data_IF_491395919157
#
_entry.id   IF_491395919157
#
_cell.length_a   1.000
_cell.length_b   1.000
_cell.length_c   1.000
_cell.angle_alpha   90.00
_cell.angle_beta   90.00
_cell.angle_gamma   90.00
#
_symmetry.space_group_name_H-M   'P 1'
#
loop_
_entity.id
_entity.type
_entity.pdbx_description
1 polymer ?
#
# COMPACT_ATOMS: atom_id res chain seq x y z
N UNK A 1 21.19 52.95 64.62
CA UNK A 1 20.61 51.84 63.60
C UNK A 1 19.31 53.04 62.75
N UNK A 2 19.76 53.98 61.34
CA UNK A 2 18.43 54.86 61.25
C UNK A 2 17.91 54.63 59.78
N UNK A 3 16.52 55.00 59.84
CA UNK A 3 15.65 54.17 59.15
C UNK A 3 16.10 54.09 57.86
N UNK A 4 16.66 55.54 57.53
CA UNK A 4 17.35 55.55 55.67
C UNK A 4 18.16 54.14 55.26
N UNK A 5 18.71 53.29 56.11
CA UNK A 5 19.73 52.21 55.99
C UNK A 5 18.89 50.89 55.24
N UNK A 6 17.41 50.78 56.03
CA UNK A 6 16.54 49.84 55.82
C UNK A 6 16.14 49.77 54.65
N UNK A 7 15.67 51.18 54.26
CA UNK A 7 14.47 51.41 53.29
C UNK A 7 15.76 51.30 51.29
N UNK A 8 17.33 51.76 51.86
CA UNK A 8 18.21 51.08 50.91
C UNK A 8 18.00 49.72 50.73
N UNK A 9 18.13 49.01 51.83
CA UNK A 9 18.04 48.07 51.46
C UNK A 9 16.48 46.67 50.77
N UNK A 10 15.64 47.63 51.46
CA UNK A 10 14.27 46.74 50.40
C UNK A 10 13.85 47.23 49.36
N UNK A 11 14.60 48.38 49.09
CA UNK A 11 14.83 48.76 47.09
C UNK A 11 15.49 47.74 46.56
N UNK A 12 16.91 47.41 47.03
CA UNK A 12 17.80 46.51 46.20
C UNK A 12 17.62 45.48 46.39
N UNK A 13 16.19 44.70 47.49
CA UNK A 13 15.50 43.44 47.59
C UNK A 13 14.55 43.47 45.96
N UNK A 14 13.67 44.06 45.88
CA UNK A 14 12.56 44.49 44.80
C UNK A 14 13.48 44.44 43.72
N UNK A 15 14.40 44.76 43.23
CA UNK A 15 14.94 44.68 41.70
C UNK A 15 15.87 43.58 41.43
N UNK A 16 16.43 42.71 42.49
CA UNK A 16 17.08 41.47 41.98
C UNK A 16 16.19 40.92 41.80
N UNK A 17 14.77 40.39 41.89
CA UNK A 17 13.67 39.71 41.64
C UNK A 17 13.17 39.73 40.39
N UNK A 18 13.26 40.88 39.52
CA UNK A 18 12.57 41.13 38.43
C UNK A 18 13.46 40.62 36.90
N UNK A 19 14.58 40.04 37.47
CA UNK A 19 15.18 38.83 36.33
C UNK A 19 14.66 37.52 36.25
N UNK A 20 14.05 36.80 37.43
CA UNK A 20 13.35 35.91 37.36
C UNK A 20 12.23 35.56 36.64
N UNK A 21 11.40 36.71 36.54
CA UNK A 21 9.66 36.41 35.97
C UNK A 21 9.58 36.37 35.17
N UNK A 22 10.85 36.72 33.96
CA UNK A 22 10.56 36.40 32.41
C UNK A 22 10.56 35.06 32.15
N UNK A 23 12.02 34.09 32.16
CA UNK A 23 12.60 33.05 32.32
C UNK A 23 11.65 31.82 32.74
N UNK A 24 10.19 31.73 33.72
CA UNK A 24 9.42 31.22 33.54
C UNK A 24 8.22 30.92 32.49
N UNK A 25 7.83 31.77 31.51
CA UNK A 25 7.05 32.02 30.30
C UNK A 25 7.86 31.26 29.35
N UNK A 26 9.09 31.33 28.70
CA UNK A 26 9.75 30.93 27.78
C UNK A 26 10.53 29.80 28.29
N UNK A 27 10.50 29.20 29.23
CA UNK A 27 10.67 27.77 29.83
C UNK A 27 9.20 27.18 29.20
N UNK A 28 8.52 27.70 30.11
CA UNK A 28 6.76 27.34 29.44
C UNK A 28 6.42 26.99 27.67
N UNK A 29 7.01 28.05 27.36
CA UNK A 29 6.84 27.75 25.74
C UNK A 29 8.05 27.01 25.38
N UNK A 30 8.88 26.85 25.43
CA UNK A 30 9.99 26.15 24.84
C UNK A 30 9.17 24.55 24.99
N UNK A 31 8.99 24.23 26.04
CA UNK A 31 8.19 23.44 26.34
C UNK A 31 7.39 22.51 25.77
N UNK A 32 6.40 23.76 25.49
CA UNK A 32 5.16 23.94 24.47
C UNK A 32 5.68 23.21 22.89
N UNK A 33 6.62 23.97 22.68
CA UNK A 33 7.41 24.28 21.47
C UNK A 33 7.99 22.50 21.22
N UNK A 34 8.61 21.52 22.19
CA UNK A 34 9.13 20.72 22.42
C UNK A 34 8.04 19.61 22.01
N UNK A 35 6.93 19.79 23.20
CA UNK A 35 6.10 18.57 23.03
C UNK A 35 5.40 18.63 21.87
N UNK A 36 5.23 19.80 21.29
CA UNK A 36 4.67 20.29 19.77
C UNK A 36 5.16 19.32 18.69
N UNK A 37 6.50 19.37 18.78
CA UNK A 37 7.46 18.90 17.67
C UNK A 37 7.47 17.37 17.45
N UNK A 38 7.35 16.59 19.39
CA UNK A 38 7.64 15.18 19.17
C UNK A 38 5.98 14.74 18.84
N UNK A 39 5.03 14.78 19.26
CA UNK A 39 3.38 14.73 18.47
C UNK A 39 3.89 15.27 17.14
N UNK A 40 4.14 16.15 16.42
CA UNK A 40 4.44 16.38 14.97
C UNK A 40 5.12 15.26 14.60
N UNK A 41 6.12 14.66 14.89
CA UNK A 41 6.90 13.57 14.45
C UNK A 41 6.36 12.32 14.35
N UNK A 42 5.64 12.29 15.64
CA UNK A 42 5.00 11.09 16.02
C UNK A 42 3.91 10.66 14.93
N UNK A 43 2.69 11.60 14.51
CA UNK A 43 1.98 11.45 14.10
C UNK A 43 2.53 11.35 11.98
N UNK A 44 3.66 11.59 12.37
CA UNK A 44 3.87 11.45 10.58
C UNK A 44 4.42 10.17 10.47
N UNK A 45 5.18 9.50 11.51
CA UNK A 45 5.92 8.25 11.29
C UNK A 45 4.48 7.21 11.64
N UNK A 46 3.79 7.48 12.22
CA UNK A 46 2.27 6.21 12.17
C UNK A 46 1.75 6.47 10.71
N UNK A 47 1.73 7.50 10.38
CA UNK A 47 0.62 7.63 8.89
C UNK A 47 1.94 6.65 8.10
N UNK A 48 3.17 7.12 7.88
CA UNK A 48 3.88 6.73 7.33
C UNK A 48 3.72 4.82 7.14
N UNK A 49 3.78 4.46 8.59
CA UNK A 49 3.80 3.19 8.69
C UNK A 49 2.82 2.17 8.21
N UNK A 50 1.11 3.39 8.38
CA UNK A 50 0.21 2.69 7.73
C UNK A 50 0.01 2.59 6.21
N UNK A 51 0.64 3.85 5.49
CA UNK A 51 0.50 4.02 4.00
C UNK A 51 1.78 2.45 3.65
N UNK A 52 2.90 2.62 4.58
CA UNK A 52 3.93 1.49 3.52
C UNK A 52 3.29 0.13 4.22
N UNK A 53 2.69 -0.29 5.03
CA UNK A 53 2.00 -1.72 5.06
C UNK A 53 0.87 -1.55 4.24
N UNK A 54 -0.03 -0.71 4.11
CA UNK A 54 -0.73 -0.64 3.14
C UNK A 54 -0.25 -1.21 1.32
N UNK A 55 0.99 -0.23 1.47
CA UNK A 55 1.44 -0.47 -0.18
C UNK A 55 2.00 -1.99 -0.19
N UNK A 56 2.59 -2.39 1.22
CA UNK A 56 2.88 -3.67 0.97
C UNK A 56 2.14 -5.11 0.70
N UNK A 57 1.14 -4.69 1.18
CA UNK A 57 0.13 -5.86 0.64
C UNK A 57 -0.39 -5.60 -0.39
N UNK A 58 -0.50 -4.57 -0.98
CA UNK A 58 -1.33 -3.93 -2.91
C UNK A 58 -0.19 -4.42 -3.12
N UNK A 59 1.08 -4.84 -2.96
CA UNK A 59 2.31 -5.22 -3.78
C UNK A 59 2.38 -6.86 -3.79
N UNK A 60 2.15 -6.76 -2.71
CA UNK A 60 1.49 -8.67 -2.39
C UNK A 60 0.07 -9.29 -3.54
N UNK A 61 -0.50 -8.59 -3.18
CA UNK A 61 -1.83 -8.69 -4.15
C UNK A 61 -1.70 -8.88 -5.80
N UNK A 62 -0.73 -8.10 -5.67
CA UNK A 62 0.03 -7.92 -7.60
C UNK A 62 0.78 -8.90 -8.05
N UNK A 63 1.15 -9.37 -6.75
CA UNK A 63 2.34 -10.76 -7.11
C UNK A 63 1.57 -11.91 -7.18
N UNK A 64 0.40 -11.99 -6.57
CA UNK A 64 -0.33 -13.09 -6.51
C UNK A 64 -1.46 -13.27 -8.12
N UNK A 65 -1.52 -11.90 -8.28
CA UNK A 65 -2.13 -12.17 -9.48
C UNK A 65 -1.33 -12.36 -10.68
N UNK A 66 -0.06 -11.54 -10.41
CA UNK A 66 0.86 -11.99 -11.61
C UNK A 66 1.45 -13.89 -11.78
N UNK A 67 1.37 -14.25 -10.44
CA UNK A 67 1.31 -15.51 -10.27
C UNK A 67 0.01 -16.47 -11.29
N UNK A 68 -0.66 -16.01 -10.88
CA UNK A 68 -2.05 -16.51 -11.29
C UNK A 68 -2.22 -16.51 -12.91
N UNK A 69 -1.92 -15.10 -13.30
CA UNK A 69 -1.62 -14.72 -15.09
C UNK A 69 -0.68 -15.75 -15.76
N UNK A 70 0.47 -15.87 -14.68
CA UNK A 70 1.66 -16.12 -15.39
C UNK A 70 0.85 -18.52 -15.36
N UNK A 71 0.13 -18.66 -14.59
CA UNK A 71 -0.46 -20.30 -14.79
C UNK A 71 -1.29 -20.55 -15.83
N UNK A 72 -2.07 -18.75 -15.94
CA UNK A 72 -3.24 -19.38 -16.69
C UNK A 72 -2.58 -18.83 -18.16
N UNK A 73 -1.22 -18.53 -18.62
CA UNK A 73 -0.90 -18.61 -20.19
C UNK A 73 -0.34 -19.64 -20.02
N UNK A 74 0.45 -20.11 -19.12
CA UNK A 74 1.30 -21.61 -19.23
C UNK A 74 0.27 -23.21 -19.73
N UNK A 75 -1.27 -22.73 -19.01
CA UNK A 75 -2.05 -23.79 -19.16
C UNK A 75 -2.53 -23.54 -20.72
N UNK A 76 -2.56 -22.23 -21.07
CA UNK A 76 -3.07 -21.74 -22.65
C UNK A 76 -1.72 -22.09 -23.89
N UNK A 77 -0.52 -21.93 -23.66
CA UNK A 77 0.87 -22.37 -23.97
C UNK A 77 0.47 -23.99 -24.35
N UNK A 78 -0.05 -24.56 -23.10
CA UNK A 78 -0.40 -26.06 -23.26
C UNK A 78 -1.51 -26.64 -24.67
N UNK A 79 -2.80 -25.69 -24.29
CA UNK A 79 -4.18 -25.91 -25.13
C UNK A 79 -4.18 -24.66 -25.17
N UNK A 80 -4.27 -24.03 -26.27
CA UNK A 80 -4.23 -22.87 -27.16
C UNK A 80 -6.02 -22.43 -26.77
N UNK A 81 -6.93 -23.63 -26.57
CA UNK A 81 -8.21 -23.80 -26.87
C UNK A 81 -8.75 -23.71 -25.16
N UNK A 82 -7.89 -23.77 -24.52
CA UNK A 82 -8.47 -23.64 -22.64
C UNK A 82 -8.81 -22.11 -22.60
N UNK A 83 -10.08 -22.40 -21.81
CA UNK A 83 -11.02 -21.84 -21.58
C UNK A 83 -11.89 -21.82 -20.40
N UNK A 84 -12.06 -20.93 -19.27
CA UNK A 84 -12.28 -20.97 -17.91
C UNK A 84 -13.43 -19.73 -17.81
N UNK A 85 -14.47 -20.00 -18.56
CA UNK A 85 -15.21 -18.79 -18.54
C UNK A 85 -15.85 -17.83 -17.63
N UNK A 86 -16.39 -18.95 -16.32
CA UNK A 86 -16.72 -18.70 -15.18
C UNK A 86 -15.88 -17.22 -14.47
N UNK A 87 -16.48 -16.50 -13.52
CA UNK A 87 -15.73 -15.39 -12.88
C UNK A 87 -14.92 -16.40 -11.71
N UNK A 88 -13.70 -16.32 -11.39
CA UNK A 88 -13.05 -16.55 -10.64
C UNK A 88 -12.97 -18.88 -11.07
N UNK A 89 -13.00 -19.00 -12.04
CA UNK A 89 -13.23 -20.32 -12.71
C UNK A 89 -12.37 -21.19 -11.50
N UNK A 90 -10.81 -21.07 -11.46
CA UNK A 90 -10.37 -21.62 -10.71
C UNK A 90 -9.16 -20.50 -9.94
N UNK A 91 -8.67 -21.32 -8.56
CA UNK A 91 -8.23 -20.53 -7.61
C UNK A 91 -6.58 -21.34 -7.64
N UNK A 92 -5.55 -20.19 -7.32
CA UNK A 92 -4.06 -20.50 -7.02
C UNK A 92 -4.18 -20.36 -5.20
N UNK A 93 -4.14 -21.17 -4.40
CA UNK A 93 -3.74 -20.63 -2.70
C UNK A 93 -2.24 -20.67 -2.79
N UNK A 94 -1.90 -19.63 -1.54
CA UNK A 94 -0.58 -19.40 -1.49
C UNK A 94 0.00 -19.74 -0.16
N UNK A 95 -1.69 -19.98 0.63
CA UNK A 95 -1.20 -20.45 2.16
C UNK A 95 -2.27 -21.59 2.56
N UNK A 96 -1.87 -22.44 3.21
CA UNK A 96 -2.38 -24.24 3.74
C UNK A 96 -3.65 -23.79 3.78
N UNK A 97 -4.11 -22.63 4.36
CA UNK A 97 -6.26 -22.87 4.36
C UNK A 97 -6.80 -22.56 2.86
N UNK A 98 -5.80 -22.46 1.72
CA UNK A 98 -7.07 -22.21 0.38
C UNK A 98 -7.13 -20.75 0.63
N UNK A 99 -7.98 -20.58 -0.72
CA UNK A 99 -8.83 -19.29 -0.75
C UNK A 99 -10.20 -19.11 -0.12
N UNK A 100 -10.56 -19.61 0.86
CA UNK A 100 -11.24 -19.76 1.85
C UNK A 100 -11.50 -18.32 2.54
N UNK A 101 -10.13 -17.74 2.69
CA UNK A 101 -10.11 -16.30 3.36
C UNK A 101 -9.04 -15.21 2.59
N UNK A 102 -9.41 -15.22 1.14
CA UNK A 102 -8.44 -13.97 0.41
C UNK A 102 -7.19 -13.51 1.25
N UNK A 103 -6.73 -14.25 1.94
CA UNK A 103 -5.87 -13.81 2.76
C UNK A 103 -4.45 -13.97 1.76
N UNK A 104 -3.99 -14.80 0.83
CA UNK A 104 -3.20 -15.22 -0.34
C UNK A 104 -3.83 -15.51 -1.24
N UNK A 105 -4.50 -15.53 -2.59
CA UNK A 105 -4.73 -16.01 -3.31
C UNK A 105 -4.81 -15.36 -4.82
N UNK A 106 -5.23 -16.52 -5.58
CA UNK A 106 -5.41 -15.34 -6.68
C UNK A 106 -6.51 -16.31 -7.80
N UNK A 107 -7.23 -15.54 -8.14
CA UNK A 107 -7.94 -16.16 -8.96
C UNK A 107 -8.48 -15.83 -10.24
N UNK A 108 -8.65 -16.69 -11.24
CA UNK A 108 -8.47 -16.58 -12.90
C UNK A 108 -9.68 -17.22 -13.79
N UNK A 109 -9.94 -16.18 -14.30
CA UNK A 109 -10.54 -16.45 -15.81
C UNK A 109 -10.04 -16.39 -16.78
N UNK A 110 -10.84 -17.15 -17.89
CA UNK A 110 -9.96 -16.97 -19.15
C UNK A 110 -11.00 -17.02 -19.96
N UNK A 111 -11.28 -16.11 -20.85
CA UNK A 111 -12.37 -16.26 -22.02
C UNK A 111 -12.39 -17.14 -22.96
N UNK A 112 -13.40 -17.27 -23.55
CA UNK A 112 -13.80 -18.10 -24.40
C UNK A 112 -13.28 -17.83 -25.98
N UNK A 113 -12.78 -16.47 -25.90
CA UNK A 113 -11.91 -15.71 -27.09
C UNK A 113 -11.18 -17.03 -28.12
N UNK A 114 -11.07 -16.74 -29.51
CA UNK A 114 -9.83 -17.51 -30.50
C UNK A 114 -8.37 -16.96 -29.89
N UNK A 115 -8.59 -15.73 -29.38
CA UNK A 115 -6.95 -15.67 -29.74
C UNK A 115 -6.84 -14.86 -31.22
N UNK A 116 -7.61 -14.54 -31.74
CA UNK A 116 -7.22 -13.63 -32.94
C UNK A 116 -6.74 -12.11 -32.65
N UNK A 117 -6.67 -11.26 -33.80
CA UNK A 117 -6.24 -9.91 -33.63
C UNK A 117 -7.80 -9.07 -33.15
N UNK A 118 -8.91 -9.76 -33.93
CA UNK A 118 -10.09 -9.10 -33.87
C UNK A 118 -11.00 -9.48 -32.60
N UNK A 119 -10.75 -10.99 -32.43
CA UNK A 119 -10.95 -11.51 -30.95
C UNK A 119 -9.86 -11.98 -30.23
N UNK A 120 -9.44 -11.42 -29.38
CA UNK A 120 -8.35 -11.47 -28.63
C UNK A 120 -8.68 -12.67 -27.33
N UNK A 121 -7.47 -13.24 -26.20
CA UNK A 121 -7.76 -14.38 -25.59
C UNK A 121 -7.48 -13.08 -24.80
N UNK A 122 -8.45 -13.22 -23.25
CA UNK A 122 -8.25 -12.42 -22.56
C UNK A 122 -8.28 -13.71 -20.79
N UNK A 123 -7.29 -12.84 -20.09
CA UNK A 123 -7.00 -14.15 -19.02
C UNK A 123 -7.55 -12.77 -17.99
N UNK A 124 -8.12 -12.82 -17.14
CA UNK A 124 -8.47 -12.07 -16.06
C UNK A 124 -7.32 -12.55 -14.64
N UNK A 125 -6.84 -12.11 -14.02
CA UNK A 125 -6.31 -12.75 -12.54
C UNK A 125 -6.55 -11.38 -11.59
N UNK A 126 -7.07 -11.61 -10.42
CA UNK A 126 -7.11 -11.05 -9.40
C UNK A 126 -6.58 -11.79 -8.33
N UNK A 127 -5.52 -11.27 -7.74
CA UNK A 127 -4.98 -12.01 -6.59
C UNK A 127 -5.42 -10.66 -5.44
N UNK A 128 -5.49 -11.36 -3.83
CA UNK A 128 -5.78 -10.92 -2.64
C UNK A 128 -4.54 -11.10 -1.65
N UNK A 129 -4.47 -10.31 -1.10
CA UNK A 129 -3.42 -9.85 0.17
C UNK A 129 -4.27 -9.36 1.03
N UNK A 130 -5.03 -10.55 1.88
CA UNK A 130 -6.05 -10.15 2.89
C UNK A 130 -7.20 -9.13 1.91
N UNK A 131 -7.64 -7.75 2.55
CA UNK A 131 -8.53 -6.76 1.84
C UNK A 131 -8.05 -6.13 0.87
N UNK A 132 -6.64 -6.17 0.53
CA UNK A 132 -6.45 -5.60 -0.51
C UNK A 132 -6.53 -6.34 -1.94
N UNK A 133 -7.01 -6.09 -3.03
CA UNK A 133 -7.20 -6.91 -4.43
C UNK A 133 -6.48 -6.17 -5.70
N UNK A 134 -5.64 -7.05 -6.27
CA UNK A 134 -5.12 -6.23 -7.77
C UNK A 134 -5.53 -7.26 -8.90
N UNK A 135 -5.92 -6.96 -9.83
CA UNK A 135 -6.65 -7.47 -11.10
C UNK A 135 -5.90 -7.17 -12.04
N UNK A 136 -5.18 -8.13 -13.01
CA UNK A 136 -4.62 -8.15 -14.50
C UNK A 136 -5.44 -8.46 -15.48
N UNK A 137 -5.50 -8.13 -16.37
CA UNK A 137 -6.08 -8.29 -17.57
C UNK A 137 -4.62 -8.56 -18.52
N UNK A 138 -4.34 -9.43 -19.09
CA UNK A 138 -3.60 -10.20 -19.75
C UNK A 138 -4.66 -10.21 -21.61
N UNK A 139 -4.31 -9.56 -22.48
CA UNK A 139 -4.98 -10.12 -23.69
C UNK A 139 -3.68 -10.41 -24.43
N UNK A 140 -3.89 -11.66 -25.10
CA UNK A 140 -3.01 -12.51 -25.88
C UNK A 140 -3.35 -12.63 -27.27
N UNK A 141 -2.98 -12.49 -28.55
CA UNK A 141 -2.47 -12.41 -29.11
C UNK A 141 -2.31 -13.82 -29.84
N UNK A 142 -2.74 -14.60 -30.81
CA UNK A 142 -1.88 -16.22 -31.82
C UNK A 142 -1.82 -15.75 -33.07
N UNK A 143 -0.11 -16.23 -33.56
CA UNK A 143 -0.70 -15.90 -34.70
C UNK A 143 -0.98 -17.07 -35.25
N UNK A 144 -1.69 -16.25 -36.70
CA UNK A 144 -2.44 -17.49 -37.72
C UNK A 144 -1.63 -18.33 -38.56
N UNK A 145 -0.34 -18.07 -38.81
CA UNK A 145 0.55 -18.67 -39.82
C UNK A 145 0.72 -19.86 -38.66
N UNK A 146 -0.21 -21.36 -38.58
CA UNK A 146 0.00 -22.74 -37.94
C UNK A 146 0.78 -22.79 -36.95
N UNK A 147 1.32 -21.96 -36.13
CA UNK A 147 1.95 -22.92 -34.53
C UNK A 147 1.52 -22.09 -33.57
N UNK A 148 0.20 -21.51 -33.88
CA UNK A 148 -0.86 -20.50 -32.42
C UNK A 148 0.17 -20.35 -31.20
N UNK A 149 1.33 -19.94 -31.91
CA UNK A 149 1.97 -19.41 -30.58
C UNK A 149 1.49 -18.21 -29.95
N UNK A 150 1.97 -17.76 -29.01
CA UNK A 150 1.32 -16.41 -28.77
C UNK A 150 2.66 -15.71 -29.71
N UNK A 151 1.81 -14.43 -30.34
CA UNK A 151 2.40 -13.31 -31.44
C UNK A 151 2.59 -11.90 -30.55
N UNK A 152 1.24 -12.12 -29.20
CA UNK A 152 1.70 -10.72 -28.65
C UNK A 152 0.90 -10.82 -26.93
N UNK A 153 1.45 -10.13 -26.36
CA UNK A 153 1.09 -10.13 -24.94
C UNK A 153 0.65 -9.16 -24.20
N UNK A 154 -0.46 -8.55 -24.11
CA UNK A 154 -0.39 -6.73 -23.89
C UNK A 154 -0.94 -7.22 -21.93
N UNK A 155 -0.29 -6.68 -21.00
CA UNK A 155 -0.37 -6.31 -19.60
C UNK A 155 -0.63 -5.29 -18.99
N UNK A 156 -2.21 -5.32 -18.97
CA UNK A 156 -2.85 -4.07 -18.06
C UNK A 156 -3.33 -4.47 -16.32
N UNK A 157 -2.96 -3.72 -15.69
CA UNK A 157 -3.37 -3.63 -14.57
C UNK A 157 -5.37 -3.06 -14.49
N UNK A 158 -5.88 -3.56 -14.17
CA UNK A 158 -7.07 -3.01 -13.83
C UNK A 158 -8.09 -2.41 -13.06
N UNK A 159 -8.04 -1.30 -12.62
CA UNK A 159 -9.15 -0.62 -11.46
C UNK A 159 -10.44 -0.38 -11.42
N UNK A 160 -11.08 -0.93 -10.77
CA UNK A 160 -12.53 -1.10 -11.29
C UNK A 160 -12.94 0.59 -10.68
#
# INVERSE_FOLDING_TARGET
MTYNEFKIRLKKINQTTRNGVATLPTIIALGVLVLAIGIGISTASLSELFTSEGQSQSQKALSYAEAGAREAMRRIAVNKTYSCVSQNCYSIPFISNGCSSNDACAYISVSSNSGSSVDPKVVTSTGYAGLYARTLRITLEFDASDNGQISSSTWAEITN
#
